data_IF_470910329036
#
_entry.id   IF_470910329036
#
_cell.length_a   1.000
_cell.length_b   1.000
_cell.length_c   1.000
_cell.angle_alpha   90.00
_cell.angle_beta   90.00
_cell.angle_gamma   90.00
#
_symmetry.space_group_name_H-M   'P 1'
#
loop_
_entity.id
_entity.type
_entity.pdbx_description
1 polymer ?
#
# COMPACT_ATOMS: atom_id res chain seq x y z
N UNK A 1 -12.93 9.16 16.02
CA UNK A 1 -12.26 9.87 15.36
C UNK A 1 -11.82 8.87 14.06
N UNK A 2 -11.65 9.39 13.00
CA UNK A 2 -11.17 8.65 11.44
C UNK A 2 -10.32 8.08 11.16
N UNK A 3 -9.20 8.19 11.69
CA UNK A 3 -7.45 7.50 12.42
C UNK A 3 -7.30 6.70 12.78
N UNK A 4 -8.37 7.03 14.50
CA UNK A 4 -8.35 5.67 15.14
C UNK A 4 -7.13 4.30 15.20
N UNK A 5 -7.28 4.09 16.16
CA UNK A 5 -7.04 2.26 15.73
C UNK A 5 -8.33 1.76 16.13
N UNK A 6 -9.15 2.25 16.51
CA UNK A 6 -10.50 1.41 16.21
C UNK A 6 -11.14 1.60 15.39
N UNK A 7 -11.30 2.83 14.72
CA UNK A 7 -11.48 3.06 13.17
C UNK A 7 -10.87 2.14 12.21
N UNK A 8 -9.69 1.89 12.31
CA UNK A 8 -8.81 0.77 11.30
C UNK A 8 -9.38 -0.74 11.52
N UNK A 9 -9.63 -0.88 13.03
CA UNK A 9 -10.37 -2.23 13.08
C UNK A 9 -11.57 -2.73 12.59
N UNK A 10 -12.25 -1.22 12.54
CA UNK A 10 -13.80 -1.54 12.08
C UNK A 10 -13.88 -1.80 10.73
N UNK A 11 -12.64 -0.93 10.13
CA UNK A 11 -12.49 -1.19 8.28
C UNK A 11 -12.42 -2.55 8.01
N UNK A 12 -11.68 -3.01 8.43
CA UNK A 12 -10.85 -4.47 8.68
C UNK A 12 -12.12 -5.55 8.80
N UNK A 13 -12.72 -4.97 9.84
CA UNK A 13 -13.85 -6.09 10.02
C UNK A 13 -14.92 -6.31 9.41
N UNK A 14 -15.34 -4.64 8.48
CA UNK A 14 -16.58 -5.17 7.73
C UNK A 14 -15.77 -5.16 6.07
N UNK A 15 -14.67 -5.27 5.97
CA UNK A 15 -14.10 -5.73 4.24
C UNK A 15 -14.42 -7.01 3.72
N UNK A 16 -14.62 -7.32 3.10
CA UNK A 16 -14.41 -8.50 2.16
C UNK A 16 -13.66 -9.03 1.90
N UNK A 17 -13.05 -10.35 2.35
CA UNK A 17 -12.16 -11.11 1.63
C UNK A 17 -12.24 -11.89 0.65
N UNK A 18 -11.50 -11.68 -0.45
CA UNK A 18 -10.20 -10.40 -0.31
C UNK A 18 -10.63 -9.42 -0.91
N UNK A 19 -9.92 -8.21 -0.24
CA UNK A 19 -10.46 -7.13 -0.03
C UNK A 19 -9.05 -5.92 0.28
N UNK A 20 -9.46 -4.63 -0.46
CA UNK A 20 -8.50 -3.93 0.06
C UNK A 20 -8.46 -2.35 0.50
N UNK A 21 -7.66 -2.18 1.10
CA UNK A 21 -8.33 -0.67 1.72
C UNK A 21 -7.23 0.74 1.24
N UNK A 22 -7.57 1.13 0.53
CA UNK A 22 -6.77 2.48 0.45
C UNK A 22 -6.57 3.29 1.41
N UNK A 23 -5.76 4.44 1.99
CA UNK A 23 -5.47 5.37 2.71
C UNK A 23 -4.65 6.22 2.19
N UNK A 24 -4.99 8.09 1.94
CA UNK A 24 -4.34 8.49 1.54
C UNK A 24 -3.98 9.76 2.86
N UNK A 25 -2.63 9.38 2.79
CA UNK A 25 -1.58 10.52 4.54
C UNK A 25 -1.50 11.55 3.96
N UNK A 26 -1.07 12.11 5.35
CA UNK A 26 -0.17 13.23 4.55
C UNK A 26 1.44 12.87 5.44
N UNK A 27 2.13 12.57 4.79
CA UNK A 27 3.33 12.17 5.21
C UNK A 27 4.62 12.74 6.06
N UNK A 28 4.26 14.86 6.13
CA UNK A 28 4.58 15.23 6.93
C UNK A 28 4.13 15.96 7.89
N UNK A 29 3.11 15.22 8.24
CA UNK A 29 1.75 15.51 9.26
C UNK A 29 2.25 14.74 10.45
N UNK A 30 2.23 15.26 11.87
CA UNK A 30 2.93 15.10 13.09
C UNK A 30 2.32 13.36 13.58
N UNK A 31 1.16 13.11 12.84
CA UNK A 31 -0.24 11.57 12.43
C UNK A 31 0.48 10.64 11.84
N UNK A 32 1.58 10.84 11.04
CA UNK A 32 1.72 10.04 9.93
C UNK A 32 2.06 8.47 10.41
N UNK A 33 3.02 8.50 11.08
CA UNK A 33 3.98 7.32 12.06
C UNK A 33 2.65 6.76 12.77
N UNK A 34 1.53 7.39 13.65
CA UNK A 34 0.85 6.81 14.59
C UNK A 34 -0.42 6.31 13.34
N UNK A 35 -0.74 6.77 12.23
CA UNK A 35 -1.59 6.27 11.30
C UNK A 35 -1.14 4.62 10.85
N UNK A 36 0.00 4.81 10.30
CA UNK A 36 0.82 3.85 9.48
C UNK A 36 0.87 2.73 10.43
N UNK A 37 1.29 2.57 11.95
CA UNK A 37 1.28 1.57 13.06
C UNK A 37 -0.38 1.12 13.20
N UNK A 38 -1.20 1.95 13.05
CA UNK A 38 -2.74 1.61 13.50
C UNK A 38 -3.13 0.99 12.21
N UNK A 39 -3.25 1.33 11.48
CA UNK A 39 -3.22 0.48 9.98
C UNK A 39 -2.51 -0.86 9.83
N UNK A 40 -1.29 -0.62 10.53
CA UNK A 40 -0.44 -2.11 10.06
C UNK A 40 -0.72 -3.30 11.71
N UNK A 41 -1.45 -2.80 12.50
CA UNK A 41 -1.99 -3.40 13.71
C UNK A 41 -2.87 -3.71 13.26
N UNK A 42 -3.80 -3.41 12.65
CA UNK A 42 -5.40 -3.49 12.18
C UNK A 42 -5.06 -4.67 11.13
N UNK A 43 -4.55 -4.96 10.30
CA UNK A 43 -4.23 -5.21 8.89
C UNK A 43 -2.98 -6.64 9.20
N UNK A 44 -2.68 -6.47 10.16
CA UNK A 44 -1.49 -7.93 10.31
C UNK A 44 -0.53 -7.58 10.06
N UNK A 45 0.10 -6.25 9.73
CA UNK A 45 1.25 -5.86 8.56
C UNK A 45 1.14 -5.87 7.02
N UNK A 46 -0.06 -6.43 7.06
CA UNK A 46 -0.15 -6.57 4.97
C UNK A 46 -0.55 -5.35 4.64
N UNK A 47 0.66 -4.08 4.54
CA UNK A 47 0.40 -3.14 4.20
C UNK A 47 1.41 -2.98 3.10
N UNK A 48 1.07 -2.09 1.83
CA UNK A 48 2.29 -1.25 1.42
C UNK A 48 1.88 0.10 1.73
N UNK A 49 3.00 0.60 0.79
CA UNK A 49 3.06 2.03 1.07
C UNK A 49 4.04 2.30 0.25
N UNK A 50 3.11 3.84 -0.84
CA UNK A 50 3.70 3.74 -1.89
C UNK A 50 4.39 5.59 -1.58
N UNK A 51 5.10 5.64 -2.23
CA UNK A 51 6.58 6.87 -1.64
C UNK A 51 5.54 7.95 -2.17
N UNK A 52 5.71 9.12 -1.94
CA UNK A 52 5.12 10.70 -2.27
C UNK A 52 5.38 10.68 -3.40
N UNK A 53 4.17 10.93 -4.13
CA UNK A 53 4.72 11.68 -5.84
C UNK A 53 4.53 13.02 -5.57
N UNK A 54 2.79 13.92 -4.35
CA UNK A 54 2.94 15.03 -4.67
C UNK A 54 2.38 15.67 -3.38
N UNK A 55 2.68 16.69 -3.02
CA UNK A 55 2.11 17.43 -1.72
C UNK A 55 2.31 16.93 -0.34
N UNK A 56 3.26 15.74 -0.46
CA UNK A 56 3.40 15.26 0.65
C UNK A 56 2.27 13.90 0.58
N UNK A 57 1.98 13.71 -0.05
CA UNK A 57 0.72 12.78 0.07
C UNK A 57 1.48 11.07 -0.14
N UNK A 58 1.26 10.25 0.82
CA UNK A 58 1.63 9.04 0.75
C UNK A 58 0.14 8.30 0.56
N UNK A 59 0.03 7.41 -0.52
CA UNK A 59 -1.51 6.81 -0.91
C UNK A 59 -0.58 5.10 0.57
N UNK A 60 -1.17 4.54 1.22
CA UNK A 60 -1.36 3.25 1.83
C UNK A 60 -1.86 2.15 1.12
N UNK A 61 -2.13 0.92 0.97
CA UNK A 61 -2.41 -0.11 0.47
C UNK A 61 -3.17 -1.24 1.75
N UNK A 62 -3.81 -1.61 2.38
CA UNK A 62 -3.75 -2.60 3.01
C UNK A 62 -4.89 -3.95 2.64
N UNK A 63 -4.18 -5.01 2.99
CA UNK A 63 -4.99 -6.67 2.29
C UNK A 63 -5.29 -6.89 3.42
N UNK A 64 -7.09 -7.42 3.00
CA UNK A 64 -7.63 -8.74 3.95
C UNK A 64 -7.83 -9.82 2.68
N UNK A 65 -7.26 -10.61 3.47
CA UNK A 65 -7.43 -11.84 2.39
C UNK A 65 -6.04 -13.17 2.20
N UNK A 66 -6.56 -13.80 1.51
CA UNK A 66 -5.15 -14.98 1.23
C UNK A 66 -3.90 -14.16 1.00
N UNK A 67 -2.85 -14.80 1.82
CA UNK A 67 -1.37 -14.35 1.01
C UNK A 67 -1.04 -14.08 0.08
N UNK A 68 -0.48 -13.03 -0.88
CA UNK A 68 0.25 -12.77 -2.32
C UNK A 68 1.42 -12.70 -2.23
N UNK A 69 1.81 -12.93 -3.22
CA UNK A 69 3.62 -13.30 -3.73
C UNK A 69 3.38 -13.23 -4.98
N UNK A 70 4.40 -11.99 -5.48
CA UNK A 70 4.41 -11.55 -6.90
C UNK A 70 6.25 -11.21 -6.65
N UNK A 71 6.99 -11.54 -7.48
CA UNK A 71 8.22 -11.26 -8.20
C UNK A 71 8.29 -10.31 -9.01
N UNK A 72 9.09 -9.08 -8.88
CA UNK A 72 9.08 -7.95 -8.84
C UNK A 72 9.22 -7.65 -10.77
N UNK A 73 9.55 -9.04 -11.26
CA UNK A 73 9.68 -8.57 -12.61
C UNK A 73 8.38 -8.76 -13.18
N UNK A 74 7.17 -9.53 -12.55
CA UNK A 74 5.89 -9.25 -13.20
C UNK A 74 4.97 -8.20 -12.34
N UNK A 75 5.72 -7.40 -11.44
CA UNK A 75 5.38 -6.22 -11.36
C UNK A 75 5.51 -5.33 -12.22
N UNK A 76 6.82 -5.04 -13.08
CA UNK A 76 7.29 -4.39 -13.68
C UNK A 76 6.18 -4.81 -14.99
N UNK A 77 6.13 -5.44 -15.54
CA UNK A 77 5.62 -6.17 -16.32
C UNK A 77 4.31 -5.65 -16.48
N UNK A 78 3.26 -5.75 -14.82
CA UNK A 78 1.98 -5.38 -15.33
C UNK A 78 2.22 -3.66 -15.14
N UNK A 79 2.87 -2.93 -14.58
CA UNK A 79 3.26 -1.65 -14.63
C UNK A 79 3.10 -1.19 -16.01
N UNK A 80 4.15 -1.83 -17.03
CA UNK A 80 4.19 -1.13 -18.37
C UNK A 80 2.63 -1.63 -18.76
N UNK A 81 2.05 -2.62 -19.03
CA UNK A 81 1.10 -3.01 -19.89
C UNK A 81 0.05 -1.57 -19.26
N UNK A 82 0.43 -1.27 -17.98
CA UNK A 82 -0.63 -0.20 -17.37
C UNK A 82 -1.09 0.90 -18.22
N UNK A 83 0.72 1.22 -17.93
CA UNK A 83 1.45 2.94 -18.90
C UNK A 83 1.15 2.76 -20.01
N UNK A 84 1.38 1.55 -20.87
CA UNK A 84 0.62 1.83 -22.84
C UNK A 84 -0.75 1.45 -22.94
N UNK A 85 -1.52 0.82 -21.74
CA UNK A 85 -3.14 0.88 -21.97
C UNK A 85 -3.98 2.10 -21.76
N UNK A 86 -3.64 2.62 -20.58
CA UNK A 86 -4.18 3.86 -19.39
C UNK A 86 -3.43 5.33 -19.68
N UNK A 87 -2.02 5.28 -20.42
CA UNK A 87 -1.03 6.59 -20.08
C UNK A 87 -1.02 6.72 -18.53
N UNK A 88 -0.54 6.03 -17.66
CA UNK A 88 -0.84 6.26 -16.33
C UNK A 88 0.89 6.04 -16.05
N UNK A 89 1.18 6.84 -15.47
CA UNK A 89 2.96 6.92 -15.12
C UNK A 89 3.50 5.79 -14.38
N UNK A 90 2.92 4.79 -14.58
CA UNK A 90 2.99 3.57 -13.16
C UNK A 90 4.22 2.84 -13.97
N UNK A 91 5.04 2.72 -14.50
CA UNK A 91 5.99 2.23 -14.47
C UNK A 91 7.33 3.34 -13.38
N UNK A 92 7.02 4.79 -13.64
CA UNK A 92 7.85 5.55 -12.63
C UNK A 92 7.49 4.88 -10.91
N UNK A 93 6.68 4.07 -11.10
CA UNK A 93 6.38 4.08 -9.43
C UNK A 93 6.79 2.74 -8.73
N UNK A 94 7.03 1.84 -9.74
CA UNK A 94 8.08 0.77 -9.14
C UNK A 94 8.74 0.40 -8.70
N UNK A 95 10.21 1.39 -8.81
CA UNK A 95 11.57 1.78 -7.67
C UNK A 95 10.39 2.04 -6.46
N UNK A 96 9.58 2.75 -6.01
CA UNK A 96 9.74 3.51 -4.99
C UNK A 96 8.69 2.53 -4.28
N UNK A 97 7.93 1.97 -4.51
CA UNK A 97 7.08 1.05 -4.38
C UNK A 97 8.07 -0.04 -3.67
N UNK A 98 9.36 -0.49 -4.24
CA UNK A 98 9.94 -1.20 -3.91
C UNK A 98 11.16 -0.86 -2.80
N UNK A 99 11.42 0.12 -3.42
CA UNK A 99 12.08 0.87 -1.89
C UNK A 99 11.67 0.81 -0.55
N UNK A 100 10.37 1.00 -0.64
CA UNK A 100 9.66 1.52 0.54
C UNK A 100 8.99 -0.26 1.49
N UNK A 101 8.73 -1.25 0.29
CA UNK A 101 8.10 -2.48 0.97
C UNK A 101 9.17 -3.42 0.42
N UNK A 102 10.15 -3.89 0.33
CA UNK A 102 10.95 -4.82 0.03
C UNK A 102 11.72 -5.49 1.09
N UNK A 103 10.71 -6.25 1.09
CA UNK A 103 10.78 -7.78 2.35
C UNK A 103 12.05 -8.90 1.83
N UNK A 104 12.25 -8.98 0.50
CA UNK A 104 12.70 -9.77 -0.13
C UNK A 104 13.51 -8.93 -1.91
N UNK A 105 14.65 -9.29 -2.01
CA UNK A 105 15.32 -9.37 -2.95
C UNK A 105 14.65 -9.13 -4.36
N UNK A 106 13.84 -10.91 -4.78
CA UNK A 106 13.01 -10.77 -5.93
C UNK A 106 11.49 -10.64 -5.78
N UNK A 107 11.37 -10.43 -4.81
CA UNK A 107 9.74 -10.98 -4.73
C UNK A 107 9.46 -9.77 -3.53
N UNK A 108 7.80 -9.24 -4.13
CA UNK A 108 6.84 -8.85 -2.84
C UNK A 108 6.17 -9.70 -2.56
N UNK A 109 6.15 -9.88 -0.83
CA UNK A 109 4.90 -10.47 -0.25
C UNK A 109 4.44 -9.65 0.78
N UNK A 110 3.04 -9.90 0.49
CA UNK A 110 1.64 -9.65 1.49
C UNK A 110 0.80 -10.37 1.82
#
# INVERSE_FOLDING_TARGET
VLSSAEFYQGCYEILKSPGVMTVNLFGNHKSFKTNIKNICDAFNNRVLVFQQVHDCNVVVIAFKGPSLEVDWKTVQGRASFLEKTYGLPTKSWVPGLRSENARQDTRLSI
#
